data_IF_374728929389
#
_entry.id   IF_374728929389
#
_cell.length_a   1.000
_cell.length_b   1.000
_cell.length_c   1.000
_cell.angle_alpha   90.00
_cell.angle_beta   90.00
_cell.angle_gamma   90.00
#
_symmetry.space_group_name_H-M   'P 1'
#
loop_
_entity.id
_entity.type
_entity.pdbx_description
1 polymer ?
#
# COMPACT_ATOMS: atom_id res chain seq x y z
N UNK A 1 -1.48 22.44 8.58
CA UNK A 1 -1.96 21.04 8.76
C UNK A 1 -1.49 19.94 7.89
N UNK A 2 -0.82 18.25 8.25
CA UNK A 2 -0.40 17.50 8.21
C UNK A 2 -1.53 16.75 7.56
N UNK A 3 -1.03 16.46 6.10
CA UNK A 3 -2.24 15.47 5.81
C UNK A 3 -1.16 14.02 5.05
N UNK A 4 -1.67 13.49 5.42
CA UNK A 4 -1.22 11.75 5.39
C UNK A 4 -1.74 11.58 4.03
N UNK A 5 -1.62 11.86 2.89
CA UNK A 5 -2.59 11.20 1.85
C UNK A 5 -2.33 10.16 1.09
N UNK A 6 -1.28 9.58 1.42
CA UNK A 6 -0.67 8.25 0.88
C UNK A 6 -1.54 6.66 1.39
N UNK A 7 -1.53 6.41 1.61
CA UNK A 7 -2.31 4.97 2.30
C UNK A 7 -2.20 3.38 2.05
N UNK A 8 -1.48 2.99 2.58
CA UNK A 8 -0.88 1.78 1.97
C UNK A 8 -2.02 0.78 2.95
N UNK A 9 -1.78 -0.54 2.55
CA UNK A 9 -3.25 -1.00 3.04
C UNK A 9 -2.27 -2.83 2.49
N UNK A 10 -2.42 -3.84 3.58
CA UNK A 10 -1.72 -4.83 3.81
C UNK A 10 -2.71 -6.39 4.24
N UNK A 11 -3.50 -6.82 3.04
CA UNK A 11 -4.48 -7.70 3.21
C UNK A 11 -3.94 -9.37 3.36
N UNK A 12 -4.33 -10.07 3.99
CA UNK A 12 -3.69 -10.88 3.94
C UNK A 12 -5.01 -12.57 4.37
N UNK A 13 -5.06 -13.26 2.93
CA UNK A 13 -6.21 -13.95 2.93
C UNK A 13 -7.66 -13.63 3.43
N UNK A 14 -7.85 -12.33 2.56
CA UNK A 14 -8.84 -11.59 2.73
C UNK A 14 -9.03 -10.59 3.99
N UNK A 15 -8.00 -10.57 4.43
CA UNK A 15 -8.23 -9.83 5.85
C UNK A 15 -6.72 -8.60 5.91
N UNK A 16 -7.26 -7.54 6.90
CA UNK A 16 -6.59 -6.73 6.37
C UNK A 16 -5.46 -7.07 7.91
N UNK A 17 -4.73 -6.86 7.56
CA UNK A 17 -3.40 -7.13 8.57
C UNK A 17 -2.48 -5.39 9.11
N UNK A 18 -2.35 -5.32 8.04
CA UNK A 18 -1.83 -3.59 8.31
C UNK A 18 -2.00 -3.04 7.29
N UNK A 19 -1.75 -1.41 7.98
CA UNK A 19 -1.81 0.00 7.39
C UNK A 19 -1.28 0.76 7.97
N UNK A 20 -0.96 1.69 7.20
CA UNK A 20 -0.44 2.67 7.43
C UNK A 20 -0.45 4.21 6.67
N UNK A 21 0.10 5.74 6.94
CA UNK A 21 -0.26 6.29 6.33
C UNK A 21 1.13 7.80 5.70
N UNK A 22 1.03 7.83 4.80
CA UNK A 22 2.35 8.97 4.84
C UNK A 22 1.87 10.03 3.58
N UNK A 23 2.79 10.84 4.35
CA UNK A 23 2.55 12.65 3.44
C UNK A 23 3.37 12.35 2.17
N UNK A 24 4.53 11.66 2.06
CA UNK A 24 5.44 11.74 1.17
C UNK A 24 5.85 10.36 0.06
N UNK A 25 4.94 10.51 -1.17
CA UNK A 25 4.84 9.30 -2.32
C UNK A 25 6.10 8.81 -2.47
N UNK A 26 7.59 9.55 -2.04
CA UNK A 26 8.30 8.56 -2.55
C UNK A 26 8.66 7.99 -1.07
N UNK A 27 8.23 7.95 0.13
CA UNK A 27 8.27 7.42 1.27
C UNK A 27 7.31 6.14 1.23
N UNK A 28 6.51 6.37 1.01
CA UNK A 28 5.19 5.56 0.48
C UNK A 28 5.51 4.51 -0.18
N UNK A 29 6.34 4.48 -1.53
CA UNK A 29 6.77 3.64 -2.47
C UNK A 29 7.46 3.01 -2.08
N UNK A 30 8.30 3.38 -1.01
CA UNK A 30 9.61 2.50 -0.29
C UNK A 30 8.93 1.76 0.80
N UNK A 31 8.15 2.18 1.43
CA UNK A 31 7.19 0.82 2.18
C UNK A 31 6.71 0.09 1.94
N UNK A 32 5.77 0.33 0.37
CA UNK A 32 5.02 -0.76 -0.58
C UNK A 32 6.42 -1.74 -1.01
N UNK A 33 7.45 -1.32 -1.42
CA UNK A 33 8.36 -2.04 -2.03
C UNK A 33 9.07 -2.82 -1.02
N UNK A 34 9.23 -2.68 0.31
CA UNK A 34 9.74 -3.03 1.52
C UNK A 34 8.44 -4.06 2.12
N UNK A 35 7.35 -3.68 1.71
CA UNK A 35 6.25 -4.77 2.46
C UNK A 35 6.07 -6.03 1.23
N UNK A 36 6.40 -6.08 -0.13
CA UNK A 36 6.03 -6.55 -0.82
C UNK A 36 7.68 -7.67 -0.55
N UNK A 37 8.72 -7.04 -0.49
CA UNK A 37 9.81 -8.27 -0.07
C UNK A 37 9.90 -9.18 1.09
N UNK A 38 8.46 -8.38 2.11
CA UNK A 38 8.58 -9.36 3.26
C UNK A 38 7.38 -10.16 3.57
N UNK A 39 6.10 -9.85 2.83
CA UNK A 39 5.32 -10.48 2.68
C UNK A 39 4.19 -10.75 1.40
N UNK A 40 5.14 -10.76 0.23
CA UNK A 40 4.54 -11.15 -1.52
C UNK A 40 4.62 -12.00 -1.37
N UNK A 41 3.33 -13.35 -1.28
CA UNK A 41 3.43 -14.43 -0.96
C UNK A 41 1.97 -14.75 -1.31
N UNK A 42 1.48 -15.84 -2.42
CA UNK A 42 0.20 -16.39 -2.29
C UNK A 42 -0.68 -16.05 -1.57
N UNK A 43 -1.86 -15.06 -1.68
CA UNK A 43 -2.66 -14.99 -0.46
C UNK A 43 -2.36 -13.43 -0.02
N UNK A 44 -1.57 -12.93 -0.61
CA UNK A 44 -1.15 -11.25 0.17
C UNK A 44 -1.20 -10.56 -0.77
N UNK A 45 -2.23 -9.32 -0.38
CA UNK A 45 -2.48 -8.56 -1.77
C UNK A 45 -1.53 -6.78 -0.36
N UNK A 46 -1.01 -5.93 -1.74
CA UNK A 46 -0.84 -4.86 -0.97
C UNK A 46 -1.14 -3.53 -1.97
N UNK A 47 -2.01 -2.77 -1.61
CA UNK A 47 -2.31 -1.50 -2.33
C UNK A 47 -1.64 -0.29 -1.83
N UNK A 48 -1.15 0.37 -2.21
CA UNK A 48 -0.88 1.84 -2.60
C UNK A 48 -1.84 3.14 -3.39
N UNK A 49 -2.73 3.40 -2.16
CA UNK A 49 -3.40 4.58 -2.53
C UNK A 49 -3.50 5.62 -2.12
N UNK A 50 -3.71 6.84 -3.49
CA UNK A 50 -3.77 8.34 -3.28
C UNK A 50 -4.98 8.73 -2.92
N UNK A 51 -5.11 8.80 -1.79
CA UNK A 51 -6.56 9.29 -0.83
C UNK A 51 -7.31 10.80 -1.64
N UNK A 52 -6.09 11.94 -1.71
CA UNK A 52 -6.77 13.10 -1.78
C UNK A 52 -6.84 12.71 -3.27
N UNK A 53 -6.55 11.77 -4.37
CA UNK A 53 -6.80 12.08 -5.96
C UNK A 53 -7.51 10.47 -6.38
N UNK A 54 -7.92 9.75 -5.46
CA UNK A 54 -9.29 8.88 -5.24
C UNK A 54 -8.58 7.90 -5.62
N UNK A 55 -7.53 7.49 -6.37
CA UNK A 55 -6.58 6.62 -7.07
C UNK A 55 -5.45 5.75 -6.51
N UNK A 56 -5.58 4.47 -6.81
CA UNK A 56 -4.57 3.66 -6.82
C UNK A 56 -3.36 3.67 -7.80
N UNK A 57 -2.26 3.92 -6.79
CA UNK A 57 -0.84 4.20 -7.71
C UNK A 57 -0.32 2.73 -7.41
N UNK A 58 0.05 2.16 -7.12
CA UNK A 58 0.42 0.36 -7.34
C UNK A 58 -0.54 -0.52 -6.35
N UNK A 59 0.17 -1.73 -6.82
CA UNK A 59 -0.50 -2.89 -5.99
C UNK A 59 -0.08 -4.09 -6.09
N UNK A 60 -0.01 -5.21 -5.50
CA UNK A 60 0.87 -6.30 -5.48
C UNK A 60 0.02 -7.23 -5.30
N UNK A 61 0.00 -8.51 -5.90
CA UNK A 61 0.09 -8.26 -7.14
C UNK A 61 -0.28 -7.80 -8.12
N UNK A 62 0.34 -7.11 -9.05
CA UNK A 62 -0.32 -6.56 -10.17
C UNK A 62 -1.37 -7.10 -10.98
N UNK A 63 -2.55 -6.48 -11.34
CA UNK A 63 -3.80 -6.37 -11.82
C UNK A 63 -3.40 -6.95 -12.78
N UNK A 64 -4.85 -8.04 -12.97
CA UNK A 64 -4.66 -8.35 -14.66
C UNK A 64 -3.97 -7.94 -15.84
#
# INVERSE_FOLDING_TARGET
MNIERFHLTLTIGGRRTLHGWWGDEGIARQQFTGLVGRYGKPGTHITLTDEEAGEVLTEWPEGP
#
